data_IF_101583834614
#
_entry.id   IF_101583834614
#
_cell.length_a   1.000
_cell.length_b   1.000
_cell.length_c   1.000
_cell.angle_alpha   90.00
_cell.angle_beta   90.00
_cell.angle_gamma   90.00
#
_symmetry.space_group_name_H-M   'P 1'
#
loop_
_entity.id
_entity.type
_entity.pdbx_description
1 polymer ?
#
# COMPACT_ATOMS: atom_id res chain seq x y z
N UNK A 1 -20.31 45.34 26.62
CA UNK A 1 -19.69 45.45 26.05
C UNK A 1 -19.82 45.52 24.13
N UNK A 2 -19.02 45.98 23.89
CA UNK A 2 -19.56 45.64 22.21
C UNK A 2 -19.28 44.01 21.85
N UNK A 3 -20.34 43.64 21.59
CA UNK A 3 -20.12 42.24 20.80
C UNK A 3 -20.18 42.58 19.48
N UNK A 4 -18.70 42.02 19.19
CA UNK A 4 -18.16 42.27 17.41
C UNK A 4 -19.21 41.40 17.25
N UNK A 5 -20.32 42.10 16.37
CA UNK A 5 -21.19 41.36 15.76
C UNK A 5 -21.00 41.41 14.38
N UNK A 6 -20.14 40.36 13.71
CA UNK A 6 -19.98 40.69 12.14
C UNK A 6 -21.00 40.88 11.23
N UNK A 7 -21.27 41.84 10.85
CA UNK A 7 -22.53 42.56 10.38
C UNK A 7 -22.10 42.22 8.64
N UNK A 8 -22.67 40.83 7.83
CA UNK A 8 -22.28 40.99 6.77
C UNK A 8 -22.87 41.85 5.42
N UNK A 9 -22.49 42.93 5.50
CA UNK A 9 -23.26 43.42 3.78
C UNK A 9 -22.40 42.73 2.73
N UNK A 10 -23.23 41.89 2.11
CA UNK A 10 -23.56 41.12 1.25
C UNK A 10 -22.50 42.42 0.03
N UNK A 11 -23.17 43.14 -0.16
CA UNK A 11 -22.55 44.73 -0.86
C UNK A 11 -20.84 45.70 -0.71
N UNK A 12 -20.47 45.16 0.28
CA UNK A 12 -19.40 45.58 0.91
C UNK A 12 -17.60 45.00 0.46
N UNK A 13 -17.15 45.63 -0.05
CA UNK A 13 -15.52 45.53 -0.64
C UNK A 13 -14.47 45.49 0.57
N UNK A 14 -15.17 44.53 1.47
CA UNK A 14 -13.81 44.34 2.89
C UNK A 14 -13.21 43.06 2.20
N UNK A 15 -11.86 43.43 2.24
CA UNK A 15 -10.53 42.19 1.76
C UNK A 15 -11.28 41.05 2.79
N UNK A 16 -11.30 39.63 2.24
CA UNK A 16 -11.91 39.13 3.32
C UNK A 16 -10.38 37.95 3.53
N UNK A 17 -10.22 38.06 4.78
CA UNK A 17 -8.63 37.44 5.09
C UNK A 17 -8.23 36.59 4.09
N UNK A 18 -9.23 35.41 3.38
CA UNK A 18 -8.61 34.14 2.56
C UNK A 18 -8.63 34.33 0.99
N UNK A 19 -8.79 36.18 1.12
CA UNK A 19 -8.55 37.03 -0.87
C UNK A 19 -9.82 36.06 -1.58
N UNK A 20 -10.45 36.04 -1.31
CA UNK A 20 -12.12 35.57 -2.27
C UNK A 20 -13.39 35.51 -1.54
N UNK A 21 -14.32 36.32 -2.35
CA UNK A 21 -15.75 36.38 -1.79
C UNK A 21 -16.60 35.84 -1.50
N UNK A 22 -17.51 35.94 -0.11
CA UNK A 22 -18.26 35.01 0.02
C UNK A 22 -19.01 34.70 -0.67
N UNK A 23 -19.13 34.94 -2.00
CA UNK A 23 -21.03 34.47 -2.36
C UNK A 23 -20.04 33.42 -3.45
N UNK A 24 -18.52 33.42 -3.40
CA UNK A 24 -17.61 32.65 -4.38
C UNK A 24 -17.73 31.17 -3.88
N UNK A 25 -17.50 31.51 -1.85
CA UNK A 25 -17.63 30.02 -1.22
C UNK A 25 -18.95 29.52 -1.04
N UNK A 26 -19.70 30.55 -0.85
CA UNK A 26 -21.00 29.97 -1.08
C UNK A 26 -21.77 29.26 -2.01
N UNK A 27 -21.51 29.42 -3.19
CA UNK A 27 -21.39 28.61 -4.18
C UNK A 27 -20.72 27.62 -4.03
N UNK A 28 -19.56 28.15 -4.05
CA UNK A 28 -18.99 26.14 -3.98
C UNK A 28 -19.83 25.33 -3.24
N UNK A 29 -19.81 25.44 -2.32
CA UNK A 29 -20.80 24.82 -0.44
C UNK A 29 -22.05 23.89 -1.07
N UNK A 30 -23.07 25.30 -1.83
CA UNK A 30 -23.96 25.02 -2.55
C UNK A 30 -24.04 24.02 -3.57
N UNK A 31 -22.75 24.17 -4.26
CA UNK A 31 -22.68 23.27 -5.74
C UNK A 31 -22.45 21.79 -5.69
N UNK A 32 -21.50 21.47 -4.46
CA UNK A 32 -20.99 20.29 -3.67
C UNK A 32 -22.14 19.89 -3.02
N UNK A 33 -23.18 19.98 -2.71
CA UNK A 33 -24.44 19.65 -2.08
C UNK A 33 -25.53 18.97 -3.39
N UNK A 34 -25.56 18.16 -3.62
CA UNK A 34 -26.66 17.45 -4.40
C UNK A 34 -28.20 17.62 -4.03
N UNK A 35 -28.42 17.59 -2.38
CA UNK A 35 -29.54 18.41 -1.84
C UNK A 35 -29.93 19.09 -1.61
N UNK A 36 -28.60 20.75 -2.21
CA UNK A 36 -29.00 21.75 -1.17
C UNK A 36 -28.26 22.23 0.09
N UNK A 37 -27.60 23.43 -0.23
CA UNK A 37 -27.17 23.79 1.47
C UNK A 37 -28.36 24.39 2.41
N UNK A 38 -28.27 24.68 3.44
CA UNK A 38 -29.06 25.18 4.19
C UNK A 38 -29.45 26.98 3.70
N UNK A 39 -30.50 26.69 3.73
CA UNK A 39 -30.52 28.46 3.91
C UNK A 39 -30.47 29.34 4.95
N UNK A 40 -29.70 30.32 4.10
CA UNK A 40 -29.13 31.06 5.56
C UNK A 40 -29.58 31.66 6.63
N UNK A 41 -29.02 30.65 7.75
CA UNK A 41 -29.62 31.04 9.29
C UNK A 41 -29.01 32.11 9.76
N UNK A 42 -30.05 33.55 9.87
CA UNK A 42 -29.24 34.37 10.39
C UNK A 42 -29.57 34.70 12.48
N UNK A 43 -30.32 33.69 12.45
CA UNK A 43 -30.82 33.14 13.81
C UNK A 43 -30.08 31.88 15.09
N UNK A 44 -29.55 32.42 16.35
CA UNK A 44 -29.43 31.60 16.72
C UNK A 44 -30.20 30.19 17.20
N UNK A 45 -31.34 30.08 16.50
CA UNK A 45 -32.66 29.62 17.31
C UNK A 45 -32.68 27.93 16.09
N UNK A 46 -32.04 28.34 14.82
CA UNK A 46 -31.91 27.51 13.87
C UNK A 46 -31.23 26.21 14.17
N UNK A 47 -31.45 25.08 14.17
CA UNK A 47 -30.58 24.02 13.99
C UNK A 47 -29.37 23.88 12.64
N UNK A 48 -28.51 23.35 12.73
CA UNK A 48 -27.58 23.13 11.82
C UNK A 48 -27.56 22.14 10.69
N UNK A 49 -28.27 22.59 9.65
CA UNK A 49 -28.49 21.25 8.72
C UNK A 49 -27.72 21.10 7.62
N UNK A 50 -26.32 20.99 7.69
CA UNK A 50 -25.64 21.34 6.80
C UNK A 50 -25.11 20.19 6.36
N UNK A 51 -25.09 19.61 5.29
CA UNK A 51 -24.54 18.19 4.64
C UNK A 51 -23.69 18.32 4.06
N UNK A 52 -23.16 19.38 3.53
CA UNK A 52 -22.07 19.50 2.24
C UNK A 52 -20.24 19.12 3.32
N UNK A 53 -19.79 18.00 2.65
CA UNK A 53 -18.20 17.80 2.59
C UNK A 53 -17.80 17.59 1.56
N UNK A 54 -16.69 17.80 1.42
CA UNK A 54 -15.63 18.07 0.46
C UNK A 54 -15.47 16.64 0.67
N UNK A 55 -14.98 15.70 -0.65
CA UNK A 55 -14.31 14.36 -0.50
C UNK A 55 -12.80 14.68 -1.22
N UNK A 56 -12.31 13.82 -0.50
CA UNK A 56 -10.99 13.71 -1.17
C UNK A 56 -10.48 12.59 -2.67
N UNK A 57 -9.80 13.17 -3.49
CA UNK A 57 -10.06 12.20 -4.51
C UNK A 57 -9.03 10.47 -4.59
N UNK A 58 -8.35 10.74 -3.54
CA UNK A 58 -7.58 9.73 -3.12
C UNK A 58 -8.18 8.64 -2.26
N UNK A 59 -9.76 9.24 -1.93
CA UNK A 59 -10.19 8.44 -0.44
C UNK A 59 -10.78 7.23 -0.72
N UNK A 60 -10.71 6.05 -0.83
CA UNK A 60 -11.09 4.59 -0.87
C UNK A 60 -11.90 4.39 0.08
N UNK A 61 -12.36 5.30 1.04
CA UNK A 61 -12.69 4.30 2.34
C UNK A 61 -14.51 4.95 2.28
N UNK A 62 -14.74 6.17 1.29
CA UNK A 62 -16.31 6.38 0.88
C UNK A 62 -16.87 5.48 0.09
N UNK A 63 -17.43 4.80 -0.24
CA UNK A 63 -18.23 3.83 -1.30
C UNK A 63 -17.81 5.17 -2.94
N UNK A 64 -18.68 6.42 -2.70
CA UNK A 64 -18.85 7.55 -3.86
C UNK A 64 -18.61 8.49 -3.27
N UNK A 65 -18.01 9.33 -4.18
CA UNK A 65 -17.89 10.83 -3.62
C UNK A 65 -19.07 11.67 -4.23
N UNK A 66 -19.67 12.14 -3.45
CA UNK A 66 -21.17 12.76 -4.13
C UNK A 66 -20.68 13.80 -4.07
N UNK A 67 -19.93 15.11 -3.72
CA UNK A 67 -19.26 15.87 -3.68
C UNK A 67 -18.79 16.28 -5.21
N UNK A 68 -18.04 15.38 -5.58
CA UNK A 68 -17.54 15.37 -6.71
C UNK A 68 -18.15 15.22 -7.82
N UNK A 69 -18.98 14.64 -7.96
CA UNK A 69 -20.13 14.07 -8.70
C UNK A 69 -21.09 15.22 -8.71
N UNK A 70 -21.43 16.07 -7.75
CA UNK A 70 -22.41 16.94 -7.66
C UNK A 70 -21.33 18.68 -8.45
N UNK A 71 -19.86 18.44 -7.71
CA UNK A 71 -19.51 19.70 -8.37
C UNK A 71 -19.46 19.54 -10.54
N UNK A 72 -19.09 18.37 -10.39
CA UNK A 72 -18.81 18.05 -12.03
C UNK A 72 -20.68 18.40 -12.68
N UNK A 73 -21.24 17.92 -12.11
CA UNK A 73 -22.51 18.40 -12.82
C UNK A 73 -23.51 19.88 -12.53
N UNK A 74 -22.63 20.32 -11.63
CA UNK A 74 -22.42 21.87 -11.59
C UNK A 74 -21.32 22.63 -12.45
N UNK A 75 -20.60 22.36 -13.69
CA UNK A 75 -20.04 23.00 -14.49
C UNK A 75 -18.37 22.66 -14.30
N UNK A 76 -18.20 22.01 -12.89
CA UNK A 76 -16.47 21.41 -12.85
C UNK A 76 -15.66 20.44 -12.92
N UNK A 77 -16.47 20.23 -15.33
CA UNK A 77 -16.53 19.20 -15.65
C UNK A 77 -14.61 18.38 -15.59
N UNK A 78 -13.60 19.30 -15.35
CA UNK A 78 -12.41 19.21 -15.24
C UNK A 78 -11.90 17.92 -14.18
N UNK A 79 -12.89 17.96 -12.81
CA UNK A 79 -12.59 17.02 -11.80
C UNK A 79 -12.79 15.56 -12.43
N UNK A 80 -13.60 15.10 -13.64
CA UNK A 80 -14.40 14.10 -14.11
C UNK A 80 -13.04 12.78 -13.65
N UNK A 81 -11.84 13.33 -14.59
CA UNK A 81 -10.56 12.57 -14.36
C UNK A 81 -10.48 11.64 -13.08
N UNK A 82 -10.22 13.13 -12.80
CA UNK A 82 -9.84 12.49 -10.90
C UNK A 82 -11.03 11.52 -10.23
N UNK A 83 -11.94 12.09 -10.95
CA UNK A 83 -13.17 11.01 -10.18
C UNK A 83 -13.17 9.46 -10.88
N UNK A 84 -13.24 9.59 -11.78
CA UNK A 84 -12.56 8.64 -12.55
C UNK A 84 -11.29 7.50 -11.93
N UNK A 85 -10.46 8.39 -11.34
CA UNK A 85 -9.20 7.66 -10.87
C UNK A 85 -8.97 7.38 -9.56
N UNK A 86 -10.28 8.28 -8.38
CA UNK A 86 -10.54 7.64 -7.52
C UNK A 86 -11.79 6.42 -7.13
N UNK A 87 -12.01 6.67 -7.96
CA UNK A 87 -12.82 5.27 -8.20
C UNK A 87 -12.18 4.31 -8.65
N UNK A 88 -11.35 4.41 -9.37
CA UNK A 88 -10.44 3.08 -9.63
C UNK A 88 -9.66 2.83 -8.82
N UNK A 89 -8.94 3.68 -7.82
CA UNK A 89 -8.41 3.28 -6.72
C UNK A 89 -9.34 2.53 -5.60
N UNK A 90 -10.63 2.66 -5.12
CA UNK A 90 -11.40 2.01 -4.63
C UNK A 90 -11.98 0.88 -5.10
N UNK A 91 -12.24 0.77 -6.04
CA UNK A 91 -12.25 -0.71 -6.81
C UNK A 91 -11.00 -1.65 -6.40
N UNK A 92 -9.92 -1.37 -6.16
CA UNK A 92 -9.21 -2.01 -5.35
C UNK A 92 -9.17 -2.54 -4.22
N UNK A 93 -9.88 -2.05 -3.18
CA UNK A 93 -10.20 -2.04 -1.91
C UNK A 93 -11.39 -3.19 -2.15
N UNK A 94 -11.81 -3.78 -3.16
CA UNK A 94 -12.70 -4.30 -2.94
C UNK A 94 -12.21 -5.71 -2.15
N UNK A 95 -12.99 -5.83 -1.19
CA UNK A 95 -12.28 -7.77 -1.06
C UNK A 95 -12.22 -9.06 -1.96
N UNK A 96 -13.39 -8.74 -3.26
CA UNK A 96 -13.44 -9.62 -4.15
C UNK A 96 -11.94 -9.24 -5.55
N UNK A 97 -11.66 -8.31 -5.29
CA UNK A 97 -10.49 -7.31 -6.45
C UNK A 97 -8.79 -7.72 -5.34
N UNK A 98 -8.44 -7.68 -4.05
CA UNK A 98 -8.06 -7.34 -3.51
C UNK A 98 -6.25 -8.25 -3.44
N UNK A 99 -7.07 -9.61 -4.06
CA UNK A 99 -5.80 -10.74 -4.21
C UNK A 99 -5.11 -9.88 -5.76
N UNK A 100 -5.76 -9.51 -6.39
CA UNK A 100 -5.04 -9.20 -7.53
C UNK A 100 -3.78 -8.40 -7.45
N UNK A 101 -4.38 -7.14 -6.66
CA UNK A 101 -3.57 -5.91 -6.94
C UNK A 101 -2.83 -6.13 -5.70
N UNK A 102 -2.51 -6.74 -4.27
CA UNK A 102 -2.16 -6.45 -3.24
C UNK A 102 -0.98 -7.72 -3.38
N UNK A 103 -0.01 -7.59 -2.49
CA UNK A 103 1.13 -8.34 -2.47
C UNK A 103 0.54 -9.65 -1.30
N UNK A 104 0.82 -10.98 -1.53
CA UNK A 104 0.53 -11.45 -0.21
C UNK A 104 1.40 -11.60 1.11
N UNK A 105 2.59 -11.39 1.01
CA UNK A 105 3.16 -10.73 1.59
C UNK A 105 3.15 -9.80 2.66
N UNK A 106 3.13 -9.56 3.88
CA UNK A 106 3.32 -8.27 4.52
C UNK A 106 4.17 -7.73 4.23
N UNK A 107 4.82 -6.52 5.10
CA UNK A 107 5.90 -5.71 4.65
C UNK A 107 6.81 -6.30 5.71
N UNK A 108 6.65 -7.54 6.84
CA UNK A 108 7.28 -7.96 7.79
C UNK A 108 8.39 -9.32 6.54
N UNK A 109 8.11 -9.47 5.35
CA UNK A 109 8.33 -10.42 4.02
C UNK A 109 7.47 -11.83 4.61
N UNK A 110 6.44 -11.64 5.04
CA UNK A 110 5.84 -13.09 5.97
C UNK A 110 4.44 -13.24 5.02
N UNK A 111 3.87 -14.29 4.35
CA UNK A 111 2.75 -14.41 4.53
C UNK A 111 1.74 -15.01 5.71
N UNK A 112 0.50 -13.64 6.38
CA UNK A 112 -0.11 -14.29 7.53
C UNK A 112 -1.47 -14.85 7.10
N UNK A 113 -1.53 -15.83 7.79
CA UNK A 113 -3.64 -15.60 7.82
C UNK A 113 -4.23 -15.14 9.12
N UNK A 114 -5.30 -15.47 8.65
CA UNK A 114 -6.27 -14.67 9.71
C UNK A 114 -6.28 -15.77 10.97
N UNK A 115 -6.92 -15.18 11.89
CA UNK A 115 -6.91 -15.71 13.07
C UNK A 115 -8.15 -16.94 13.14
N UNK A 116 -8.24 -18.02 14.14
CA UNK A 116 -9.91 -18.61 14.31
C UNK A 116 -10.50 -17.58 14.96
N UNK A 117 -12.33 -17.31 14.69
CA UNK A 117 -12.64 -17.12 15.04
C UNK A 117 -13.44 -17.94 16.31
N UNK A 118 -13.68 -17.73 17.53
CA UNK A 118 -13.73 -18.38 18.75
C UNK A 118 -15.45 -19.18 17.92
N UNK A 119 -15.20 -20.54 18.16
CA UNK A 119 -16.26 -21.15 17.52
C UNK A 119 -16.15 -21.94 16.12
N UNK A 120 -14.86 -21.53 15.08
CA UNK A 120 -14.70 -21.71 14.01
C UNK A 120 -13.81 -23.04 14.06
N UNK A 121 -13.93 -23.62 13.26
CA UNK A 121 -13.03 -25.52 12.41
C UNK A 121 -11.70 -24.82 12.78
N UNK A 122 -10.94 -25.30 13.54
CA UNK A 122 -9.26 -25.33 13.57
C UNK A 122 -8.62 -25.53 11.71
N UNK A 123 -9.49 -26.58 11.29
CA UNK A 123 -9.25 -26.81 9.53
C UNK A 123 -9.59 -26.35 8.48
N UNK A 124 -10.17 -25.28 8.72
CA UNK A 124 -10.87 -24.23 7.82
C UNK A 124 -10.09 -23.60 7.15
N UNK A 125 -9.69 -23.61 6.10
CA UNK A 125 -8.67 -22.82 4.81
C UNK A 125 -9.27 -21.37 5.20
N UNK A 126 -8.24 -20.72 5.72
CA UNK A 126 -8.21 -19.35 6.47
C UNK A 126 -7.49 -18.59 5.20
N UNK A 127 -8.36 -17.37 4.55
CA UNK A 127 -7.60 -16.67 3.74
C UNK A 127 -6.74 -15.77 4.15
N UNK A 128 -5.51 -15.26 3.54
CA UNK A 128 -4.25 -15.10 3.82
C UNK A 128 -4.85 -13.16 3.83
N UNK A 129 -4.44 -13.07 4.42
CA UNK A 129 -3.95 -11.60 5.00
C UNK A 129 -3.21 -10.60 4.19
N UNK A 130 -3.84 -9.71 3.21
CA UNK A 130 -2.91 -8.97 2.06
C UNK A 130 -2.15 -7.87 2.91
N UNK A 131 -1.34 -7.63 1.87
CA UNK A 131 -0.30 -7.10 2.13
C UNK A 131 -0.13 -5.54 1.52
N UNK A 132 1.04 -4.96 1.14
CA UNK A 132 0.70 -3.35 0.30
C UNK A 132 0.49 -3.99 -1.58
N UNK A 133 0.09 -2.70 -1.82
CA UNK A 133 -0.04 -3.08 -3.41
C UNK A 133 1.41 -3.64 -4.34
N UNK A 134 1.38 -4.37 -4.88
CA UNK A 134 2.09 -4.66 -5.69
C UNK A 134 3.19 -3.53 -6.67
N UNK A 135 3.58 -3.78 -6.66
CA UNK A 135 5.26 -2.31 -7.02
C UNK A 135 4.42 -1.87 -8.80
N UNK A 136 4.46 -3.09 -9.57
CA UNK A 136 3.56 -2.59 -10.62
C UNK A 136 2.40 -1.79 -10.74
N UNK A 137 1.19 -2.00 -10.02
CA UNK A 137 0.35 -1.22 -9.63
C UNK A 137 0.63 0.39 -9.22
N UNK A 138 1.22 0.44 -8.20
CA UNK A 138 1.78 1.25 -7.57
C UNK A 138 2.38 2.32 -9.05
N UNK A 139 3.62 1.31 -9.75
CA UNK A 139 4.19 2.23 -10.37
C UNK A 139 2.61 2.76 -11.57
N UNK A 140 2.13 1.68 -12.03
CA UNK A 140 0.56 2.30 -12.99
C UNK A 140 -0.07 3.71 -12.62
N UNK A 141 0.02 3.31 -11.34
CA UNK A 141 -1.15 4.83 -10.38
C UNK A 141 -0.38 6.02 -10.63
N UNK A 142 0.82 5.82 -10.27
CA UNK A 142 1.78 6.95 -10.11
C UNK A 142 2.04 7.69 -12.04
N UNK A 143 2.04 6.77 -12.60
CA UNK A 143 1.76 7.37 -14.14
C UNK A 143 0.76 8.17 -14.41
N UNK A 144 -0.09 7.42 -14.19
CA UNK A 144 -2.09 7.84 -14.75
C UNK A 144 -1.40 9.28 -13.38
N UNK A 145 -1.45 9.23 -12.76
CA UNK A 145 -0.97 10.55 -11.46
C UNK A 145 -0.12 11.42 -12.16
N UNK A 146 0.79 11.33 -13.04
CA UNK A 146 1.54 12.28 -12.87
C UNK A 146 1.01 12.67 -14.91
N UNK A 147 0.42 11.79 -15.77
CA UNK A 147 -0.42 12.20 -16.40
C UNK A 147 -1.45 12.92 -16.35
N UNK A 148 -2.16 12.91 -15.53
CA UNK A 148 -3.20 13.70 -15.47
C UNK A 148 -2.97 15.53 -14.72
N UNK A 149 -1.71 15.28 -13.85
CA UNK A 149 -1.28 16.22 -13.09
C UNK A 149 -0.67 17.33 -14.33
N UNK A 150 0.31 16.45 -15.58
CA UNK A 150 0.62 17.60 -16.72
C UNK A 150 -0.35 17.68 -17.73
N UNK A 151 -1.83 16.79 -18.09
CA UNK A 151 -3.07 17.55 -18.36
C UNK A 151 -3.18 18.73 -17.59
N UNK A 152 -3.62 18.63 -16.12
CA UNK A 152 -4.27 20.23 -15.98
C UNK A 152 -3.08 21.11 -15.67
N UNK A 153 -2.11 21.14 -16.12
CA UNK A 153 -0.79 21.85 -15.70
C UNK A 153 -1.43 22.37 -17.34
N UNK A 154 -1.22 21.46 -18.81
CA UNK A 154 -0.98 22.06 -20.43
C UNK A 154 -2.51 22.55 -20.10
N UNK A 155 -3.66 22.86 -19.31
CA UNK A 155 -4.88 23.31 -19.37
C UNK A 155 -4.96 25.06 -18.66
N UNK A 156 -3.68 25.25 -18.14
CA UNK A 156 -3.68 26.40 -17.40
C UNK A 156 -4.01 26.28 -16.05
N UNK A 157 -4.52 25.20 -15.20
CA UNK A 157 -5.13 25.11 -13.98
C UNK A 157 -3.73 25.24 -13.10
N UNK A 158 -4.37 25.93 -12.19
CA UNK A 158 -3.01 25.97 -10.99
C UNK A 158 -3.19 25.11 -9.88
N UNK A 159 -3.61 24.03 -10.41
CA UNK A 159 -3.18 22.35 -9.14
C UNK A 159 -1.83 21.78 -9.05
N UNK A 160 -1.28 21.11 -8.70
CA UNK A 160 -0.17 20.50 -8.13
C UNK A 160 -0.84 19.06 -7.40
N UNK A 161 -1.02 18.08 -8.39
CA UNK A 161 -1.38 16.75 -7.49
C UNK A 161 -0.58 16.09 -6.72
N UNK A 162 0.62 16.17 -7.12
CA UNK A 162 2.09 15.36 -6.49
C UNK A 162 3.00 16.93 -6.66
N UNK A 163 3.71 16.54 -5.16
CA UNK A 163 4.89 17.27 -5.01
C UNK A 163 6.24 17.00 -5.26
N UNK A 164 7.05 18.07 -5.72
CA UNK A 164 8.69 17.18 -6.17
C UNK A 164 9.32 16.54 -4.88
N UNK A 165 9.06 16.90 -3.87
CA UNK A 165 9.25 16.09 -2.43
C UNK A 165 8.53 14.55 -2.26
N UNK A 166 6.95 14.41 -2.38
CA UNK A 166 6.33 13.43 -2.48
C UNK A 166 6.68 12.39 -3.59
N UNK A 167 7.58 12.76 -4.72
CA UNK A 167 8.27 12.27 -5.92
C UNK A 167 9.34 11.53 -5.26
N UNK A 168 10.36 12.16 -4.44
CA UNK A 168 11.31 12.04 -4.38
C UNK A 168 11.15 10.80 -2.64
N UNK A 169 10.30 11.17 -2.10
CA UNK A 169 9.83 9.97 -1.32
C UNK A 169 9.48 8.71 -1.62
N UNK A 170 8.55 8.79 -2.71
CA UNK A 170 7.69 7.50 -3.06
C UNK A 170 9.36 6.77 -3.90
N UNK A 171 10.10 7.47 -4.78
CA UNK A 171 11.33 6.87 -5.15
C UNK A 171 12.00 6.02 -3.88
N UNK A 172 12.35 6.81 -3.38
CA UNK A 172 12.83 6.30 -1.96
C UNK A 172 12.68 4.83 -0.97
N UNK A 173 10.62 5.33 -1.11
CA UNK A 173 10.04 3.73 -0.45
C UNK A 173 9.98 2.58 -1.61
N UNK A 174 10.04 3.01 -3.12
CA UNK A 174 10.12 1.88 -3.72
C UNK A 174 11.54 1.63 -4.32
N UNK A 175 13.02 1.85 -4.17
CA UNK A 175 14.50 1.34 -4.19
C UNK A 175 14.51 0.29 -2.79
N UNK A 176 14.47 0.94 -1.95
CA UNK A 176 13.97 0.53 -0.08
C UNK A 176 12.81 -0.53 -0.27
N UNK A 177 12.22 -0.70 -1.05
CA UNK A 177 10.82 -2.00 -0.80
C UNK A 177 11.14 -3.20 0.02
N UNK A 178 10.35 -3.46 1.01
CA UNK A 178 10.45 -4.72 1.75
C UNK A 178 10.62 -5.81 0.78
N UNK A 179 9.30 -6.18 -0.06
CA UNK A 179 9.15 -7.17 -0.75
C UNK A 179 9.39 -7.20 -2.70
N UNK A 180 9.64 -5.93 -2.86
CA UNK A 180 9.71 -5.61 -4.45
C UNK A 180 10.30 -4.35 -4.40
N UNK A 181 11.71 -4.81 -3.74
CA UNK A 181 13.24 -3.77 -4.05
C UNK A 181 12.63 -3.13 -5.70
N UNK A 182 12.96 -1.87 -5.61
CA UNK A 182 13.14 -1.06 -7.03
C UNK A 182 14.67 -0.70 -7.48
N UNK A 183 14.87 -1.88 -7.70
CA UNK A 183 16.88 -1.63 -8.69
C UNK A 183 16.71 -1.44 -9.74
N UNK A 184 15.78 -0.75 -10.54
CA UNK A 184 15.60 -0.04 -11.89
C UNK A 184 15.68 0.92 -11.67
N UNK A 185 15.22 1.29 -10.38
CA UNK A 185 14.89 3.05 -10.69
C UNK A 185 14.23 3.43 -11.61
N UNK A 186 12.61 3.15 -11.18
CA UNK A 186 11.77 3.30 -12.53
C UNK A 186 11.15 4.90 -12.48
N UNK A 187 10.91 5.51 -12.01
CA UNK A 187 10.34 6.57 -11.22
C UNK A 187 11.13 7.84 -12.13
N UNK A 188 12.55 8.22 -12.25
CA UNK A 188 12.67 9.06 -13.14
C UNK A 188 12.61 9.16 -14.32
N UNK A 189 12.65 7.81 -15.00
CA UNK A 189 12.45 7.44 -15.89
C UNK A 189 10.79 7.49 -16.54
N UNK A 190 9.98 7.24 -15.92
CA UNK A 190 8.25 7.44 -16.02
C UNK A 190 8.73 8.76 -15.51
N UNK A 191 8.63 9.85 -14.92
CA UNK A 191 8.33 11.31 -14.87
C UNK A 191 9.18 11.74 -16.20
N UNK A 192 10.49 11.41 -16.72
CA UNK A 192 11.26 12.07 -17.93
C UNK A 192 9.83 11.71 -19.16
N UNK A 193 9.83 10.20 -19.34
CA UNK A 193 8.41 10.04 -20.12
C UNK A 193 7.27 10.79 -20.29
N UNK A 194 6.56 11.24 -19.15
CA UNK A 194 5.81 12.08 -18.96
C UNK A 194 5.36 14.13 -19.20
N UNK A 195 6.75 14.46 -18.38
CA UNK A 195 7.08 15.52 -18.87
C UNK A 195 7.71 16.14 -19.66
N UNK A 196 8.64 15.14 -20.16
CA UNK A 196 9.92 15.44 -21.40
C UNK A 196 11.03 16.27 -20.61
N UNK A 197 11.15 16.20 -19.50
CA UNK A 197 12.35 17.01 -18.95
C UNK A 197 12.77 15.79 -17.50
N UNK A 198 13.91 15.88 -16.83
CA UNK A 198 14.94 15.69 -16.21
C UNK A 198 14.27 16.75 -14.35
N UNK A 199 13.91 15.83 -13.19
CA UNK A 199 14.11 16.62 -12.50
C UNK A 199 15.26 16.61 -11.41
N UNK A 200 15.76 17.22 -10.83
CA UNK A 200 17.04 17.23 -9.98
C UNK A 200 17.07 16.51 -8.53
N UNK A 201 17.31 14.99 -9.62
CA UNK A 201 17.22 13.62 -8.45
C UNK A 201 18.13 13.38 -7.85
N UNK A 202 18.07 13.65 -6.68
CA UNK A 202 19.24 12.90 -5.89
C UNK A 202 19.94 11.29 -5.51
N UNK A 203 20.83 11.49 -6.02
CA UNK A 203 21.50 9.63 -6.35
C UNK A 203 22.35 9.94 -4.88
N UNK A 204 21.77 8.53 -4.47
CA UNK A 204 23.20 8.40 -3.34
C UNK A 204 24.33 8.06 -4.37
N UNK A 205 25.66 8.30 -4.00
CA UNK A 205 26.88 7.70 -4.45
C UNK A 205 27.15 6.75 -4.59
N UNK A 206 26.64 5.85 -2.96
CA UNK A 206 26.98 4.25 -2.06
C UNK A 206 26.53 3.56 -3.22
N UNK A 207 27.31 3.37 -4.19
CA UNK A 207 27.07 2.07 -4.92
C UNK A 207 25.59 1.35 -5.06
N UNK A 208 24.62 2.16 -6.12
CA UNK A 208 23.67 1.18 -6.26
C UNK A 208 23.43 0.62 -7.65
N UNK A 209 23.29 -0.36 -6.89
CA UNK A 209 22.72 -1.67 -8.13
C UNK A 209 21.42 -1.41 -8.43
N UNK A 210 22.32 -0.88 -10.37
CA UNK A 210 21.11 -0.71 -11.18
C UNK A 210 20.44 -1.47 -12.28
N UNK A 211 19.70 -1.26 -13.47
CA UNK A 211 18.78 -1.88 -13.93
C UNK A 211 20.01 -3.05 -14.69
N UNK A 212 21.10 -2.80 -15.05
CA UNK A 212 22.03 -4.08 -15.53
C UNK A 212 22.10 -5.04 -14.52
N UNK A 213 22.53 -4.91 -13.11
CA UNK A 213 22.62 -5.98 -11.94
C UNK A 213 21.40 -6.17 -11.81
N UNK A 214 20.16 -5.84 -11.82
CA UNK A 214 18.86 -6.21 -11.31
C UNK A 214 18.40 -7.24 -12.25
N UNK A 215 18.68 -6.88 -13.76
CA UNK A 215 18.39 -7.89 -14.75
C UNK A 215 19.47 -9.33 -14.48
N UNK A 216 20.96 -8.75 -14.57
CA UNK A 216 21.58 -9.95 -14.16
C UNK A 216 21.41 -11.03 -13.16
N UNK A 217 20.72 -10.53 -11.74
CA UNK A 217 20.06 -10.91 -10.38
C UNK A 217 19.19 -12.13 -11.09
N UNK A 218 18.20 -11.62 -12.09
CA UNK A 218 17.16 -12.08 -12.61
C UNK A 218 17.50 -13.73 -13.34
N UNK A 219 18.52 -13.00 -14.23
CA UNK A 219 19.07 -14.23 -15.19
C UNK A 219 19.56 -15.61 -14.40
N UNK A 220 20.51 -15.09 -13.48
CA UNK A 220 20.97 -16.05 -12.38
C UNK A 220 20.21 -16.60 -11.41
N UNK A 221 18.94 -16.20 -11.09
CA UNK A 221 18.16 -16.70 -10.30
C UNK A 221 17.24 -17.54 -10.63
N UNK A 222 16.97 -17.36 -12.10
CA UNK A 222 16.41 -18.78 -12.68
C UNK A 222 17.06 -19.61 -12.41
N UNK A 223 18.63 -19.82 -12.97
CA UNK A 223 19.25 -20.99 -12.85
C UNK A 223 19.59 -21.88 -12.26
N UNK A 224 19.79 -20.75 -10.61
CA UNK A 224 19.14 -21.63 -9.21
C UNK A 224 18.38 -21.92 -8.43
N UNK A 225 16.99 -21.16 -9.23
CA UNK A 225 15.80 -22.02 -8.61
C UNK A 225 15.94 -20.74 -7.01
N UNK A 226 16.08 -19.40 -7.18
CA UNK A 226 15.94 -18.28 -6.07
C UNK A 226 15.40 -17.77 -6.55
N UNK A 227 14.33 -16.62 -5.43
CA UNK A 227 14.19 -15.61 -5.59
C UNK A 227 14.76 -14.54 -5.86
N UNK A 228 15.21 -13.42 -6.67
CA UNK A 228 15.79 -12.40 -7.35
C UNK A 228 15.63 -11.33 -5.81
N UNK A 229 14.60 -10.91 -5.47
CA UNK A 229 14.63 -10.43 -4.48
C UNK A 229 14.94 -10.93 -3.35
N UNK A 230 15.61 -11.80 -2.50
CA UNK A 230 16.27 -12.33 -1.49
C UNK A 230 17.47 -11.95 -1.80
N UNK A 231 18.13 -11.97 -2.84
CA UNK A 231 18.88 -11.38 -3.39
C UNK A 231 19.53 -10.15 -3.42
N UNK A 232 18.23 -9.48 -4.14
CA UNK A 232 18.73 -8.33 -3.82
C UNK A 232 18.81 -7.72 -2.37
N UNK A 233 18.10 -8.12 -1.68
CA UNK A 233 18.09 -7.86 -0.62
C UNK A 233 18.97 -8.09 0.88
N UNK A 234 19.33 -9.55 0.43
CA UNK A 234 21.20 -9.69 1.07
C UNK A 234 22.17 -8.95 0.63
N UNK A 235 21.95 -8.47 -0.56
CA UNK A 235 23.26 -7.44 -1.07
C UNK A 235 23.07 -5.94 -0.30
N UNK A 236 21.78 -5.48 -0.58
CA UNK A 236 21.18 -3.96 0.55
C UNK A 236 21.89 -4.20 2.00
N UNK A 237 21.72 -4.94 2.23
CA UNK A 237 21.93 -5.47 3.89
C UNK A 237 23.54 -5.86 3.94
N UNK A 238 24.49 -6.55 3.14
CA UNK A 238 25.81 -5.98 3.31
C UNK A 238 26.26 -4.70 2.97
N UNK A 239 25.42 -3.45 1.90
CA UNK A 239 25.98 -2.63 1.51
C UNK A 239 25.74 -1.42 3.02
N UNK A 240 24.59 -2.18 3.48
CA UNK A 240 24.13 -0.63 4.43
C UNK A 240 25.21 -1.09 5.83
N UNK A 241 25.75 -2.61 6.00
CA UNK A 241 26.79 -2.52 7.07
C UNK A 241 28.38 -2.27 6.76
N UNK A 242 28.68 -2.15 5.21
CA UNK A 242 29.79 -1.40 4.72
C UNK A 242 30.15 -0.30 5.37
N UNK A 243 31.54 0.07 5.78
CA UNK A 243 31.99 0.95 6.86
C UNK A 243 31.91 0.77 8.42
N UNK A 244 30.86 -0.03 8.39
CA UNK A 244 30.98 -0.23 10.11
C UNK A 244 32.09 -0.86 10.78
N UNK A 245 32.35 -0.34 11.72
CA UNK A 245 34.00 -1.28 12.25
C UNK A 245 34.01 -2.76 13.19
N UNK A 246 32.44 -2.55 13.34
CA UNK A 246 31.99 -3.59 14.00
C UNK A 246 30.68 -3.85 13.15
N UNK A 247 30.70 -5.58 13.02
CA UNK A 247 29.51 -5.81 12.65
C UNK A 247 28.34 -6.91 13.39
N UNK A 248 28.08 -6.31 14.62
CA UNK A 248 27.14 -6.97 15.35
C UNK A 248 25.88 -7.09 15.13
N UNK A 249 25.14 -8.22 14.76
CA UNK A 249 23.63 -8.26 14.18
C UNK A 249 23.36 -8.70 12.77
N UNK A 250 24.43 -8.72 12.65
CA UNK A 250 24.41 -8.77 10.78
C UNK A 250 23.96 -10.13 10.90
N UNK A 251 24.54 -11.33 11.37
CA UNK A 251 23.70 -12.44 11.27
C UNK A 251 22.27 -12.83 11.73
N UNK A 252 22.15 -12.08 12.56
CA UNK A 252 20.89 -12.11 12.58
C UNK A 252 19.75 -11.59 11.90
N UNK A 253 20.15 -10.47 11.23
CA UNK A 253 19.84 -9.52 10.49
C UNK A 253 19.23 -10.62 8.60
N UNK A 254 20.73 -11.18 8.57
CA UNK A 254 20.76 -12.52 7.58
C UNK A 254 19.19 -13.58 8.03
N UNK A 255 19.87 -13.80 8.96
CA UNK A 255 18.82 -15.25 9.71
C UNK A 255 17.30 -14.40 9.63
N UNK A 256 16.67 -13.44 10.15
CA UNK A 256 15.73 -12.90 9.61
C UNK A 256 15.36 -12.95 8.46
N UNK A 257 16.23 -12.49 7.51
CA UNK A 257 15.53 -12.36 5.94
C UNK A 257 15.52 -13.75 4.92
N UNK A 258 16.15 -14.64 5.60
CA UNK A 258 16.16 -15.97 5.30
C UNK A 258 14.94 -16.81 5.75
N UNK A 259 14.49 -16.14 6.87
CA UNK A 259 12.71 -17.13 7.47
C UNK A 259 12.00 -15.89 7.02
N UNK A 260 12.28 -15.11 6.26
CA UNK A 260 10.65 -14.45 4.97
C UNK A 260 10.61 -15.59 3.99
N UNK A 261 9.02 -15.01 4.00
CA UNK A 261 8.68 -16.01 2.68
C UNK A 261 9.08 -15.45 1.36
N UNK A 262 9.29 -16.30 0.64
CA UNK A 262 10.40 -16.07 -0.94
C UNK A 262 9.52 -16.77 -1.75
N UNK A 263 9.10 -16.30 -3.10
CA UNK A 263 8.79 -17.31 -4.59
C UNK A 263 6.95 -16.69 -4.40
N UNK A 264 6.04 -17.71 -5.02
CA UNK A 264 4.89 -17.96 -5.42
C UNK A 264 4.13 -18.34 -3.82
N UNK A 265 2.72 -17.46 -3.81
CA UNK A 265 2.11 -17.99 -2.70
C UNK A 265 1.73 -19.62 -2.91
N UNK A 266 1.47 -20.50 -3.69
CA UNK A 266 1.32 -21.99 -3.68
C UNK A 266 2.94 -22.62 -3.45
N UNK A 267 4.01 -22.01 -3.54
CA UNK A 267 5.24 -22.08 -2.96
C UNK A 267 5.35 -22.15 -0.97
N UNK A 268 5.01 -21.19 -1.19
CA UNK A 268 5.32 -20.76 0.36
C UNK A 268 3.91 -21.48 1.27
N UNK A 269 2.66 -21.58 0.62
CA UNK A 269 1.65 -22.93 1.59
C UNK A 269 2.03 -23.90 1.52
N UNK A 270 2.65 -24.60 0.41
CA UNK A 270 3.54 -25.99 0.32
C UNK A 270 4.20 -26.20 1.58
N UNK A 271 5.52 -25.08 0.83
CA UNK A 271 6.84 -25.00 2.33
C UNK A 271 6.30 -24.96 3.88
N UNK A 272 5.01 -24.19 4.25
CA UNK A 272 4.29 -24.07 5.56
C UNK A 272 3.37 -25.66 5.82
N UNK A 273 3.01 -26.66 4.75
CA UNK A 273 2.15 -27.29 5.14
C UNK A 273 3.55 -28.94 5.17
N UNK A 274 4.60 -28.92 4.31
CA UNK A 274 5.40 -29.59 4.72
C UNK A 274 6.10 -28.96 6.12
N UNK A 275 6.56 -27.91 6.75
CA UNK A 275 7.46 -27.67 7.49
C UNK A 275 6.49 -27.67 9.23
N UNK A 276 4.45 -27.66 8.83
CA UNK A 276 3.80 -28.57 9.95
C UNK A 276 3.49 -29.70 9.78
N UNK A 277 3.76 -30.59 9.19
CA UNK A 277 3.68 -31.86 8.79
C UNK A 277 4.83 -32.53 9.48
N UNK A 278 6.08 -31.80 9.35
CA UNK A 278 7.51 -32.08 10.15
C UNK A 278 7.08 -32.01 11.38
N UNK A 279 6.71 -31.13 12.17
CA UNK A 279 6.70 -30.56 13.46
C UNK A 279 5.55 -31.71 14.20
N UNK A 280 4.23 -32.15 13.07
CA UNK A 280 3.69 -32.81 13.76
C UNK A 280 4.32 -34.11 13.77
N UNK A 281 4.95 -34.61 12.94
CA UNK A 281 5.77 -36.00 12.73
C UNK A 281 6.42 -35.41 14.06
N UNK A 282 7.58 -34.69 14.50
CA UNK A 282 8.43 -34.78 15.65
C UNK A 282 8.01 -34.47 16.59
N UNK A 283 6.54 -34.06 16.78
CA UNK A 283 5.36 -34.06 18.27
C UNK A 283 5.31 -35.63 18.40
N UNK A 284 4.80 -36.15 17.44
CA UNK A 284 4.36 -37.63 17.40
C UNK A 284 5.62 -38.84 17.43
N UNK A 285 6.47 -37.84 17.24
CA UNK A 285 7.73 -39.23 17.08
C UNK A 285 7.73 -39.70 18.28
N UNK A 286 7.90 -38.97 19.47
CA UNK A 286 7.93 -39.73 20.73
C UNK A 286 6.76 -40.97 21.29
N UNK A 287 5.92 -40.69 21.00
CA UNK A 287 4.32 -41.32 21.14
C UNK A 287 4.39 -42.51 19.95
N UNK A 288 5.44 -42.29 18.88
CA UNK A 288 5.08 -43.34 18.04
C UNK A 288 6.48 -44.52 18.53
N UNK A 289 7.55 -44.01 18.98
CA UNK A 289 8.61 -44.77 19.85
C UNK A 289 7.75 -45.31 20.74
N UNK A 290 7.17 -44.53 22.08
CA UNK A 290 6.65 -45.19 22.78
C UNK A 290 5.69 -46.44 22.62
N UNK A 291 4.84 -46.49 21.94
CA UNK A 291 4.04 -47.28 21.08
C UNK A 291 4.89 -48.73 20.24
N UNK A 292 5.97 -48.17 19.82
CA UNK A 292 6.34 -49.14 19.17
C UNK A 292 7.71 -50.05 20.12
N UNK A 293 8.01 -49.44 21.93
CA UNK A 293 8.77 -50.09 22.80
C UNK A 293 7.74 -50.84 23.07
N UNK A 294 6.23 -50.45 23.41
CA UNK A 294 5.11 -51.28 24.13
C UNK A 294 5.02 -52.68 23.05
N UNK A 295 4.23 -52.58 22.25
CA UNK A 295 4.38 -53.30 21.17
C UNK A 295 5.65 -54.51 20.89
N UNK A 296 6.96 -54.19 20.96
CA UNK A 296 8.16 -55.01 21.11
C UNK A 296 7.97 -55.80 22.34
N UNK A 297 7.64 -55.28 23.70
CA UNK A 297 7.55 -55.55 25.15
C UNK A 297 6.33 -56.48 25.06
N UNK A 298 5.55 -56.64 24.54
CA UNK A 298 4.09 -57.36 24.32
C UNK A 298 4.62 -58.36 23.72
N UNK A 299 5.16 -58.25 22.79
CA UNK A 299 5.99 -59.71 21.22
C UNK A 299 6.80 -60.61 22.09
N UNK A 300 7.77 -59.93 22.82
CA UNK A 300 8.79 -60.93 23.71
C UNK A 300 7.46 -61.10 25.27
N UNK A 301 6.71 -61.03 25.86
CA UNK A 301 6.14 -61.39 26.19
C UNK A 301 4.93 -62.73 25.62
N UNK A 302 4.73 -62.68 24.75
CA UNK A 302 3.90 -63.23 23.57
C UNK A 302 4.79 -64.99 22.87
N UNK A 303 6.22 -64.51 22.86
CA UNK A 303 6.83 -65.15 22.92
C UNK A 303 7.68 -66.09 24.34
N UNK A 304 7.03 -65.70 25.56
CA UNK A 304 7.69 -66.79 26.38
C UNK A 304 6.36 -67.37 26.50
N UNK A 305 4.89 -66.96 26.31
CA UNK A 305 4.11 -67.46 27.06
C UNK A 305 3.77 -68.83 25.57
N UNK A 306 4.79 -69.18 24.11
CA UNK A 306 4.14 -69.94 23.43
C UNK A 306 5.34 -70.43 23.51
#
# INVERSE_FOLDING_TARGET
GQKNIWIDKYDLEWENPWGSKNLTLWNLYKDSSGQGECPMVIDETTPSCGNSRFGCWTCTVVTKDRAMESLIQNGEEWMSPLLEFRNKLAMTTDPANKAEYRNHKRRTGKVSYQYAKEGEDIATERKHVPGPYWLKYRRQWLRELLELDNKFKAEGREIELITVPELHAIRQEWIHDPNEPDWNDSLPAMFKEVYGFDLDWIYDDNASFGKDDAQLIHELSEDFDITPELVMKLIELEIATEGLSRRNGISNKIATLLKQDWGSLEEIKQKHAELQSKAEFDIHHQEIERYNQQLADLDKQLQKEF
#
